data_IF_756321987217
#
_entry.id   IF_756321987217
#
_cell.length_a   1.000
_cell.length_b   1.000
_cell.length_c   1.000
_cell.angle_alpha   90.00
_cell.angle_beta   90.00
_cell.angle_gamma   90.00
#
_symmetry.space_group_name_H-M   'P 1'
#
loop_
_entity.id
_entity.type
_entity.pdbx_description
1 polymer ?
#
# COMPACT_ATOMS: atom_id res chain seq x y z
N UNK A 1 22.96 3.92 8.58
CA UNK A 1 21.68 3.54 7.78
C UNK A 1 20.31 4.69 7.83
N UNK A 2 19.96 5.04 6.90
CA UNK A 2 18.84 5.67 6.49
C UNK A 2 17.70 5.09 6.94
N UNK A 3 16.70 5.19 7.27
CA UNK A 3 15.16 4.59 7.26
C UNK A 3 14.28 5.54 6.54
N UNK A 4 13.21 5.20 5.91
CA UNK A 4 12.50 5.69 5.53
C UNK A 4 11.22 5.27 5.74
N UNK A 5 10.40 6.60 6.40
CA UNK A 5 8.82 6.66 6.99
C UNK A 5 8.32 7.30 5.80
N UNK A 6 6.92 6.38 5.71
CA UNK A 6 6.35 6.59 4.74
C UNK A 6 4.68 7.29 5.10
N UNK A 7 4.15 8.42 4.93
CA UNK A 7 2.98 9.24 5.79
C UNK A 7 2.17 9.33 5.02
N UNK A 8 1.16 8.50 4.76
CA UNK A 8 -0.43 9.14 4.17
C UNK A 8 -0.72 10.56 4.69
N UNK A 9 -1.10 11.45 3.50
CA UNK A 9 -2.27 12.40 3.80
C UNK A 9 -3.39 12.13 3.04
N UNK A 10 -4.38 12.13 3.55
CA UNK A 10 -5.58 11.30 2.60
C UNK A 10 -6.59 12.75 2.10
N UNK A 11 -6.77 13.64 2.88
CA UNK A 11 -6.90 15.26 2.46
C UNK A 11 -6.60 15.56 1.21
N UNK A 12 -5.02 15.66 1.19
CA UNK A 12 -4.17 16.45 0.44
C UNK A 12 -3.98 15.56 -0.63
N UNK A 13 -4.11 14.24 -0.32
CA UNK A 13 -3.90 13.41 -1.57
C UNK A 13 -2.33 13.34 -2.09
N UNK A 14 -1.39 12.80 -0.79
CA UNK A 14 -0.19 13.08 -0.84
C UNK A 14 0.38 11.96 -0.25
N UNK A 15 1.83 11.95 -0.62
CA UNK A 15 2.00 10.65 0.15
C UNK A 15 3.71 11.39 0.86
N UNK A 16 3.90 12.09 1.94
CA UNK A 16 5.49 12.22 2.26
C UNK A 16 6.56 11.35 2.66
N UNK A 17 7.32 11.60 2.15
CA UNK A 17 8.89 10.49 2.29
C UNK A 17 9.47 10.98 3.32
N UNK A 18 9.82 10.56 4.10
CA UNK A 18 10.60 11.37 5.43
C UNK A 18 11.99 10.36 5.46
N UNK A 19 13.39 11.00 5.79
CA UNK A 19 14.10 9.96 6.46
C UNK A 19 14.21 10.26 7.50
N UNK A 20 14.15 9.36 8.45
CA UNK A 20 14.89 9.16 9.36
C UNK A 20 16.15 8.87 9.94
N UNK A 21 16.94 9.82 10.70
CA UNK A 21 18.23 9.19 11.18
C UNK A 21 18.65 8.56 12.19
N UNK A 22 19.83 8.33 13.19
CA UNK A 22 19.71 7.31 14.23
C UNK A 22 20.00 8.32 15.45
N UNK A 23 19.39 9.44 15.31
CA UNK A 23 19.29 10.46 16.35
C UNK A 23 17.75 10.48 16.56
N UNK A 24 16.98 10.39 15.93
CA UNK A 24 15.29 10.72 15.54
C UNK A 24 15.05 11.74 15.00
N UNK A 25 15.85 12.43 14.25
CA UNK A 25 14.88 13.59 13.54
C UNK A 25 14.80 13.06 12.12
N UNK A 26 13.85 13.53 11.87
CA UNK A 26 13.24 13.63 10.45
C UNK A 26 13.36 14.51 9.43
N UNK A 27 14.04 13.87 8.46
CA UNK A 27 13.82 14.94 6.77
C UNK A 27 13.30 14.59 5.98
N UNK A 28 12.44 15.29 5.62
CA UNK A 28 11.49 15.42 4.32
C UNK A 28 12.05 15.83 2.99
N UNK A 29 11.97 14.63 2.49
CA UNK A 29 12.85 13.99 1.14
C UNK A 29 11.82 14.77 -0.05
N UNK A 30 10.63 13.95 -0.21
CA UNK A 30 9.85 13.60 -1.65
C UNK A 30 8.51 14.26 -0.91
N UNK A 31 7.32 14.95 -1.74
CA UNK A 31 6.05 14.50 -1.48
C UNK A 31 5.61 13.95 -3.24
N UNK A 32 4.82 13.13 -2.74
CA UNK A 32 4.41 12.19 -4.13
C UNK A 32 3.26 12.65 -3.73
N UNK A 33 2.36 13.49 -5.35
CA UNK A 33 0.86 13.32 -5.64
C UNK A 33 0.34 12.04 -5.88
N UNK A 34 -1.43 11.97 -5.28
CA UNK A 34 -1.54 10.25 -5.20
C UNK A 34 -2.90 10.80 -6.49
N UNK A 35 -3.61 9.89 -7.04
CA UNK A 35 -4.60 9.92 -8.03
C UNK A 35 -5.82 9.69 -6.99
N UNK A 36 -5.94 9.88 -5.91
CA UNK A 36 -7.01 9.53 -4.66
C UNK A 36 -6.60 9.93 -3.36
N UNK A 37 -7.63 9.79 -2.42
CA UNK A 37 -7.25 9.52 -1.04
C UNK A 37 -6.77 8.52 -0.42
N UNK A 38 -5.17 9.09 0.15
CA UNK A 38 -4.58 7.52 0.23
C UNK A 38 -4.64 7.34 1.40
N UNK A 39 -5.16 5.77 1.83
CA UNK A 39 -5.51 5.67 3.26
C UNK A 39 -4.18 4.59 3.86
N UNK A 40 -4.37 2.86 3.46
CA UNK A 40 -3.66 1.73 4.04
C UNK A 40 -2.19 2.16 2.75
N UNK A 41 -1.09 1.46 3.47
CA UNK A 41 0.19 1.48 3.01
C UNK A 41 0.64 0.20 3.39
N UNK A 42 1.40 -0.45 2.79
CA UNK A 42 1.90 -1.65 3.39
C UNK A 42 3.81 -1.67 1.99
N UNK A 43 4.76 -1.89 2.71
CA UNK A 43 5.64 -1.87 2.10
C UNK A 43 5.56 -4.01 1.50
N UNK A 44 6.70 -3.73 -0.08
CA UNK A 44 6.88 -5.54 0.08
C UNK A 44 7.68 -6.00 0.87
N UNK A 45 7.72 -7.79 0.55
CA UNK A 45 8.70 -8.54 1.52
C UNK A 45 9.95 -8.10 0.94
N UNK A 46 10.28 -7.88 -0.59
CA UNK A 46 11.25 -7.46 -0.73
C UNK A 46 11.91 -6.50 -0.82
N UNK A 47 11.10 -5.40 -0.06
CA UNK A 47 11.03 -3.68 -0.13
C UNK A 47 11.68 -2.99 -1.61
N UNK A 48 11.14 -3.66 -2.18
CA UNK A 48 11.03 -2.40 -4.08
C UNK A 48 9.96 -2.06 -3.94
N UNK A 49 8.85 -2.61 -3.50
CA UNK A 49 7.46 -1.98 -4.11
C UNK A 49 6.57 -1.12 -2.16
N UNK A 50 6.19 -0.22 -2.31
CA UNK A 50 5.38 0.63 -1.51
C UNK A 50 3.88 0.43 -2.36
N UNK A 51 2.93 -0.55 -1.64
CA UNK A 51 1.44 -0.62 -2.07
C UNK A 51 0.37 0.05 -1.06
N UNK A 52 -0.36 1.00 -2.04
CA UNK A 52 -0.76 2.02 -1.28
C UNK A 52 -2.74 1.60 -1.99
N UNK A 53 -3.68 1.47 -0.99
CA UNK A 53 -4.78 1.67 -1.11
C UNK A 53 -5.32 3.17 -1.35
N UNK A 54 -6.44 3.54 -2.32
CA UNK A 54 -6.86 4.62 -2.33
C UNK A 54 -8.53 4.80 -2.82
N UNK A 55 -8.94 5.71 -2.45
CA UNK A 55 -10.65 6.01 -3.05
C UNK A 55 -10.54 7.77 -3.39
N UNK A 56 -12.04 7.95 -4.19
CA UNK A 56 -12.83 7.21 -4.04
C UNK A 56 -13.46 5.92 -5.11
N UNK A 57 -12.06 6.16 -6.36
CA UNK A 57 -12.15 4.68 -7.07
C UNK A 57 -11.32 4.03 -6.53
N UNK A 58 -11.41 2.98 -5.94
CA UNK A 58 -10.85 2.23 -5.34
C UNK A 58 -10.20 0.94 -5.88
N UNK A 59 -8.59 1.24 -5.53
CA UNK A 59 -7.44 0.76 -6.39
C UNK A 59 -6.32 0.70 -5.80
N UNK A 60 -5.64 -0.45 -5.85
CA UNK A 60 -4.37 -0.38 -5.36
C UNK A 60 -2.98 -0.14 -5.69
N UNK A 61 -2.43 0.91 -5.44
CA UNK A 61 -1.27 1.66 -6.24
C UNK A 61 -0.01 0.91 -5.90
N UNK A 62 1.16 0.79 -7.30
CA UNK A 62 2.22 0.21 -6.64
C UNK A 62 3.09 1.17 -6.81
N UNK A 63 4.08 1.51 -6.17
CA UNK A 63 5.30 2.61 -5.66
C UNK A 63 6.68 2.01 -6.07
N UNK A 64 7.83 2.37 -7.12
CA UNK A 64 8.84 1.35 -6.92
C UNK A 64 9.32 2.56 -5.75
N UNK A 65 9.97 2.00 -5.24
CA UNK A 65 11.29 2.51 -4.28
C UNK A 65 12.46 2.22 -4.26
N UNK A 66 13.03 3.62 -4.50
CA UNK A 66 14.63 3.88 -4.52
C UNK A 66 15.46 3.01 -4.05
N UNK A 67 16.27 2.11 -3.95
CA UNK A 67 16.89 0.95 -2.93
C UNK A 67 18.20 2.36 -1.95
N UNK A 68 18.10 3.65 -2.44
CA UNK A 68 19.34 4.46 -2.07
C UNK A 68 19.00 5.21 -0.97
N UNK A 69 17.75 5.93 -1.38
CA UNK A 69 17.02 7.87 -0.33
C UNK A 69 15.70 6.87 -0.67
N UNK A 70 14.94 5.71 -0.57
CA UNK A 70 13.46 5.45 -0.42
C UNK A 70 12.58 6.14 -1.48
N UNK A 71 12.72 7.00 -2.61
CA UNK A 71 12.11 7.69 -3.50
C UNK A 71 11.32 7.01 -3.74
N UNK A 72 9.91 7.60 -4.22
CA UNK A 72 9.06 6.61 -4.94
C UNK A 72 8.27 7.09 -6.14
N UNK A 73 8.37 6.21 -7.27
CA UNK A 73 8.18 6.48 -8.55
C UNK A 73 6.90 5.58 -9.22
N UNK A 74 5.92 6.02 -9.42
CA UNK A 74 4.54 5.09 -9.97
C UNK A 74 5.32 4.15 -10.98
N UNK A 75 4.42 2.76 -10.52
CA UNK A 75 4.56 1.47 -11.32
C UNK A 75 3.29 1.05 -11.88
N UNK A 76 2.77 1.16 -10.98
CA UNK A 76 1.27 0.19 -11.45
C UNK A 76 0.22 0.44 -10.68
N UNK A 77 -1.02 -0.28 -11.27
CA UNK A 77 -2.24 0.34 -10.15
C UNK A 77 -3.19 -1.02 -10.98
N UNK A 78 -3.96 -1.20 -9.78
CA UNK A 78 -5.00 -2.36 -10.28
C UNK A 78 -6.37 -1.87 -9.65
N UNK A 79 -7.81 -1.70 -10.12
CA UNK A 79 -9.37 -1.68 -9.11
C UNK A 79 -9.00 -2.82 -8.23
N UNK A 80 -9.84 -2.23 -7.20
CA UNK A 80 -10.43 -3.09 -5.76
C UNK A 80 -11.76 -3.16 -5.93
N UNK A 81 -12.68 -4.31 -5.71
CA UNK A 81 -14.30 -4.58 -5.19
C UNK A 81 -14.29 -3.46 -3.97
N UNK A 82 -14.20 -2.92 -3.45
CA UNK A 82 -13.89 -1.76 -2.65
C UNK A 82 -13.30 -1.12 -1.87
N UNK A 83 -13.82 -0.03 -0.91
CA UNK A 83 -13.06 0.76 -0.39
C UNK A 83 -11.51 0.36 0.56
N UNK A 84 -10.46 0.39 0.42
CA UNK A 84 -9.05 -0.36 1.35
C UNK A 84 -9.35 0.43 2.09
N UNK A 85 -9.32 -0.23 3.64
CA UNK A 85 -8.93 0.24 5.39
C UNK A 85 -7.85 -0.04 5.40
N UNK A 86 -7.52 -1.22 5.13
CA UNK A 86 -6.02 -2.13 5.17
C UNK A 86 -5.56 -3.08 4.55
N UNK A 87 -4.86 -3.05 4.03
CA UNK A 87 -3.98 -3.43 2.23
C UNK A 87 -2.36 -4.60 3.33
N UNK A 88 -2.26 -5.68 3.24
CA UNK A 88 -1.45 -6.43 3.44
C UNK A 88 -0.55 -7.33 2.59
N UNK A 89 0.63 -8.03 2.62
CA UNK A 89 0.97 -8.97 1.45
C UNK A 89 1.42 -10.03 2.19
N UNK A 90 1.55 -11.49 1.75
CA UNK A 90 1.96 -12.14 1.63
C UNK A 90 3.42 -12.47 1.81
N UNK A 91 4.26 -13.53 2.49
CA UNK A 91 5.64 -13.52 2.76
C UNK A 91 6.43 -13.52 1.46
N UNK A 92 5.86 -14.13 0.49
CA UNK A 92 6.54 -14.47 -1.03
C UNK A 92 6.50 -13.51 -2.03
N UNK A 93 5.26 -12.26 -1.77
CA UNK A 93 5.09 -10.60 -2.80
C UNK A 93 4.64 -11.39 -3.70
N UNK A 94 3.41 -12.43 -3.87
CA UNK A 94 2.79 -12.54 -5.03
C UNK A 94 1.32 -12.49 -5.09
N UNK A 95 1.06 -11.98 -3.72
CA UNK A 95 -0.44 -11.25 -3.31
C UNK A 95 -0.47 -10.24 -2.82
N UNK A 96 -1.67 -9.34 -3.11
CA UNK A 96 -2.03 -7.86 -1.67
C UNK A 96 -3.45 -8.55 -1.51
N UNK A 97 -3.62 -8.33 -0.04
CA UNK A 97 -4.90 -8.59 0.53
C UNK A 97 -5.48 -6.66 0.79
N UNK A 98 -6.84 -6.78 0.56
CA UNK A 98 -7.47 -5.77 0.82
C UNK A 98 -8.65 -6.13 1.29
N UNK A 99 -8.87 -5.42 2.88
CA UNK A 99 -9.30 -5.31 3.06
C UNK A 99 -10.62 -4.01 3.61
N UNK A 100 -11.63 -4.19 3.53
CA UNK A 100 -12.95 -2.39 3.22
C UNK A 100 -13.90 -2.85 3.95
N UNK A 101 -13.46 -2.17 5.14
CA UNK A 101 -14.66 -1.81 6.25
C UNK A 101 -16.35 -1.91 5.71
N UNK A 102 -16.36 -1.14 4.70
CA UNK A 102 -17.62 -0.42 3.96
C UNK A 102 -18.36 -1.46 3.15
N UNK A 103 -17.66 -1.96 2.47
CA UNK A 103 -17.71 -3.52 1.77
C UNK A 103 -18.04 -4.70 2.06
N UNK A 104 -17.67 -4.90 3.63
CA UNK A 104 -17.48 -6.11 4.17
C UNK A 104 -17.08 -7.03 3.43
N UNK A 105 -15.67 -7.02 2.90
CA UNK A 105 -15.10 -8.16 2.19
C UNK A 105 -13.63 -7.95 2.29
N UNK A 106 -13.26 -8.91 1.77
CA UNK A 106 -11.45 -9.03 1.35
C UNK A 106 -11.31 -9.29 0.20
N UNK A 107 -10.24 -8.49 -0.30
CA UNK A 107 -9.96 -8.78 -1.92
C UNK A 107 -8.41 -9.44 -2.04
N UNK A 108 -8.38 -10.26 -2.91
CA UNK A 108 -6.96 -10.77 -3.07
C UNK A 108 -6.48 -10.35 -4.83
N UNK A 109 -5.47 -9.39 -4.63
CA UNK A 109 -4.90 -9.02 -6.02
C UNK A 109 -3.35 -9.64 -6.44
N UNK A 110 -3.36 -10.38 -7.27
CA UNK A 110 -2.45 -10.66 -8.15
C UNK A 110 -1.20 -10.48 -8.35
N UNK A 111 0.13 -10.66 -7.91
CA UNK A 111 1.36 -9.63 -7.87
C UNK A 111 1.61 -10.50 -9.31
N UNK A 112 2.54 -9.65 -10.37
CA UNK A 112 3.62 -10.34 -11.12
C UNK A 112 4.83 -9.27 -10.63
N UNK A 113 5.99 -9.89 -11.03
CA UNK A 113 7.38 -9.19 -10.50
C UNK A 113 6.99 -7.67 -9.59
N UNK A 114 6.15 -8.24 -8.51
CA UNK A 114 6.15 -7.19 -7.18
C UNK A 114 4.54 -6.01 -7.75
N UNK A 115 4.20 -6.15 -9.12
CA UNK A 115 3.34 -5.44 -9.73
C UNK A 115 2.01 -5.67 -9.80
N UNK A 116 0.48 -4.50 -9.12
CA UNK A 116 -0.25 -5.68 -9.35
C UNK A 116 -0.97 -5.92 -10.91
N UNK A 117 -1.91 -6.65 -10.79
CA UNK A 117 -2.25 -7.04 -12.35
C UNK A 117 -3.75 -7.50 -12.63
N UNK A 118 -4.23 -7.38 -11.21
CA UNK A 118 -5.72 -7.84 -11.02
C UNK A 118 -6.13 -8.60 -9.55
N UNK A 119 -7.43 -8.49 -9.44
CA UNK A 119 -8.53 -9.28 -8.22
C UNK A 119 -8.30 -10.74 -8.48
N UNK A 120 -8.00 -11.63 -8.11
CA UNK A 120 -7.94 -12.88 -8.45
C UNK A 120 -9.40 -13.82 -7.39
N UNK A 121 -9.84 -12.94 -6.30
CA UNK A 121 -10.69 -13.52 -5.36
C UNK A 121 -11.32 -12.63 -4.38
N UNK A 122 -12.20 -12.89 -4.28
CA UNK A 122 -13.08 -11.71 -2.90
C UNK A 122 -13.47 -12.92 -2.02
N UNK A 123 -13.43 -12.37 -0.40
CA UNK A 123 -14.10 -12.94 0.42
C UNK A 123 -15.40 -12.13 0.71
N UNK A 124 -16.58 -12.25 0.90
CA UNK A 124 -17.66 -11.49 1.02
C UNK A 124 -18.24 -11.83 2.49
N UNK A 125 -19.58 -11.05 3.22
CA UNK A 125 -19.82 -11.33 4.31
C UNK A 125 -19.03 -11.49 5.40
N UNK A 126 -18.19 -10.06 5.64
CA UNK A 126 -16.98 -9.85 6.93
C UNK A 126 -17.46 -8.30 7.22
N UNK A 127 -18.43 -8.58 8.08
CA UNK A 127 -19.24 -7.07 8.02
C UNK A 127 -18.30 -6.26 9.17
N UNK A 128 -17.82 -4.99 8.80
CA UNK A 128 -16.77 -4.19 10.00
C UNK A 128 -15.05 -4.68 9.58
N UNK A 129 -15.33 -5.67 8.52
CA UNK A 129 -13.46 -5.71 8.11
C UNK A 129 -12.62 -4.94 8.21
N UNK A 130 -11.67 -4.64 8.73
CA UNK A 130 -10.31 -3.84 9.19
C UNK A 130 -8.96 -4.29 8.68
N UNK A 131 -9.08 -4.58 9.20
CA UNK A 131 -7.72 -5.66 8.51
C UNK A 131 -7.84 -7.00 8.30
N UNK A 132 -6.03 -7.46 7.47
CA UNK A 132 -6.44 -9.06 6.96
C UNK A 132 -4.17 -8.77 7.05
N UNK A 133 -3.94 -9.67 7.60
CA UNK A 133 -2.81 -10.15 7.67
C UNK A 133 -2.39 -11.84 7.79
N UNK A 134 -1.14 -12.11 7.38
CA UNK A 134 -0.77 -13.48 7.01
C UNK A 134 -0.29 -13.74 8.01
N UNK A 135 -0.15 -15.04 8.53
CA UNK A 135 0.02 -15.49 9.95
C UNK A 135 1.91 -15.94 9.80
N UNK A 136 2.79 -15.80 10.49
CA UNK A 136 3.76 -16.29 10.18
C UNK A 136 3.93 -17.66 10.17
N UNK A 137 4.18 -18.40 9.52
CA UNK A 137 4.57 -19.77 9.66
C UNK A 137 5.54 -20.54 8.69
#
# INVERSE_FOLDING_TARGET
MKQTVYIASPESQQIHVWNLNHEGALTLTQVVDVPGQVQPMVVSPDKRYLYVGVRPEFRVLAYRIAPDDGALTFAAESALPGSPTHISTDHQGQFVFGGSYNAGNVSVTRLEDGLPVGVVDVVEGLDGCHSANISPE
#
